data_IF_723223179224
#
_entry.id   IF_723223179224
#
_cell.length_a   1.000
_cell.length_b   1.000
_cell.length_c   1.000
_cell.angle_alpha   90.00
_cell.angle_beta   90.00
_cell.angle_gamma   90.00
#
_symmetry.space_group_name_H-M   'P 1'
#
loop_
_entity.id
_entity.type
_entity.pdbx_description
1 polymer ?
#
# COMPACT_ATOMS: atom_id res chain seq x y z
N UNK A 1 -11.25 23.17 -8.22
CA UNK A 1 -11.43 23.21 -6.40
C UNK A 1 -11.74 21.68 -5.99
N UNK A 2 -10.86 21.26 -5.28
CA UNK A 2 -10.84 20.05 -4.80
C UNK A 2 -11.26 19.89 -3.43
N UNK A 3 -12.46 20.90 -3.24
CA UNK A 3 -12.76 21.39 -1.59
C UNK A 3 -13.91 20.08 -1.65
N UNK A 4 -14.45 19.54 -2.45
CA UNK A 4 -15.57 18.24 -2.29
C UNK A 4 -14.93 16.98 -2.46
N UNK A 5 -13.43 17.03 -2.82
CA UNK A 5 -12.93 15.50 -2.68
C UNK A 5 -13.14 14.63 -1.11
N UNK A 6 -13.45 13.49 -1.10
CA UNK A 6 -13.53 13.03 -0.35
C UNK A 6 -12.98 11.19 -1.17
N UNK A 7 -11.59 10.76 -0.34
CA UNK A 7 -10.85 10.04 -0.38
C UNK A 7 -11.72 8.43 0.13
N UNK A 8 -11.87 7.54 -1.11
CA UNK A 8 -13.15 6.35 -1.11
C UNK A 8 -11.99 5.05 -1.06
N UNK A 9 -11.39 4.70 -1.84
CA UNK A 9 -9.87 3.85 -1.59
C UNK A 9 -8.44 4.52 -2.55
N UNK A 10 -7.88 3.47 -1.91
CA UNK A 10 -6.49 4.07 -2.54
C UNK A 10 -6.16 2.22 -2.69
N UNK A 11 -5.54 2.17 -4.21
CA UNK A 11 -5.33 1.14 -5.16
C UNK A 11 -3.96 1.13 -5.41
N UNK A 12 -2.87 0.44 -5.00
CA UNK A 12 -1.36 -0.42 -5.42
C UNK A 12 -1.27 -1.30 -5.65
N UNK A 13 -0.76 -1.08 -7.09
CA UNK A 13 -0.40 -1.62 -7.72
C UNK A 13 0.97 -1.59 -7.94
N UNK A 14 1.85 -3.15 -8.05
CA UNK A 14 3.02 -3.72 -7.96
C UNK A 14 3.42 -3.33 -9.33
N UNK A 15 4.15 -2.64 -9.60
CA UNK A 15 5.00 -2.30 -10.96
C UNK A 15 6.22 -3.34 -11.54
N UNK A 16 6.89 -3.04 -10.12
CA UNK A 16 8.40 -3.80 -10.31
C UNK A 16 8.67 -4.41 -8.88
N UNK A 17 9.32 -5.69 -9.21
CA UNK A 17 9.63 -6.41 -8.50
C UNK A 17 9.46 -7.87 -8.59
N UNK A 18 10.69 -8.81 -8.49
CA UNK A 18 10.75 -10.13 -8.57
C UNK A 18 10.04 -11.45 -8.72
N UNK A 19 8.99 -10.92 -6.94
CA UNK A 19 7.90 -11.51 -6.68
C UNK A 19 6.61 -10.35 -6.20
N UNK A 20 5.48 -10.77 -6.38
CA UNK A 20 4.44 -10.35 -6.00
C UNK A 20 4.38 -10.33 -4.27
N UNK A 21 4.10 -8.71 -3.29
CA UNK A 21 4.40 -9.13 -2.04
C UNK A 21 2.67 -9.31 -2.07
N UNK A 22 2.23 -10.52 -0.89
CA UNK A 22 0.97 -10.98 -0.40
C UNK A 22 0.56 -9.77 0.94
N UNK A 23 -0.17 -9.40 1.11
CA UNK A 23 -0.49 -8.37 2.22
C UNK A 23 -1.31 -9.55 3.40
N UNK A 24 -1.53 -8.90 4.19
CA UNK A 24 -2.23 -10.22 5.11
C UNK A 24 -3.36 -9.08 5.47
N UNK A 25 -4.65 -9.06 4.88
CA UNK A 25 -5.82 -8.77 4.95
C UNK A 25 -6.17 -7.78 6.65
N UNK A 26 -6.34 -9.10 7.66
CA UNK A 26 -6.33 -9.05 8.47
C UNK A 26 -5.69 -7.76 9.88
N UNK A 27 -4.37 -7.95 9.44
CA UNK A 27 -3.54 -7.44 10.16
C UNK A 27 -3.00 -6.18 9.52
N UNK A 28 -3.66 -5.44 8.57
CA UNK A 28 -3.36 -4.58 7.66
C UNK A 28 -3.96 -3.25 7.67
N UNK A 29 -3.92 -1.49 8.44
CA UNK A 29 -5.20 -0.92 8.96
C UNK A 29 -4.54 0.36 8.05
N UNK A 30 -5.96 1.26 8.44
CA UNK A 30 -5.31 2.45 8.13
C UNK A 30 -5.27 3.40 9.47
N UNK A 31 -4.73 4.29 9.62
CA UNK A 31 -4.77 5.71 10.64
C UNK A 31 -4.73 6.77 10.35
N UNK A 32 -4.93 7.81 11.27
CA UNK A 32 -4.48 9.42 11.42
C UNK A 32 -3.79 9.59 12.49
N UNK A 33 -2.49 9.72 12.80
CA UNK A 33 -2.11 10.57 14.02
C UNK A 33 -1.84 12.00 14.23
N UNK A 34 -2.61 12.45 15.38
CA UNK A 34 -2.72 13.22 15.84
C UNK A 34 -2.24 13.49 17.36
N UNK A 35 -1.57 14.66 17.35
CA UNK A 35 -0.55 14.52 18.84
C UNK A 35 0.21 13.56 19.18
N UNK A 36 0.57 13.09 18.11
CA UNK A 36 1.03 11.51 18.50
C UNK A 36 0.36 9.88 18.87
N UNK A 37 -0.86 10.14 19.00
CA UNK A 37 -1.93 9.14 19.20
C UNK A 37 -2.78 8.66 17.98
N UNK A 38 -2.49 7.57 17.35
CA UNK A 38 -2.81 6.93 16.37
C UNK A 38 -4.50 6.38 16.08
N UNK A 39 -5.51 7.43 15.64
CA UNK A 39 -6.60 7.00 15.37
C UNK A 39 -6.88 6.15 13.98
N UNK A 40 -7.64 4.95 14.38
CA UNK A 40 -7.59 3.90 13.45
C UNK A 40 -8.86 4.21 12.55
N UNK A 41 -8.55 3.87 11.43
CA UNK A 41 -9.63 4.14 9.96
C UNK A 41 -10.17 2.73 9.89
N UNK A 42 -11.71 2.55 9.67
CA UNK A 42 -12.22 1.46 9.12
C UNK A 42 -11.81 1.45 7.88
N UNK A 43 -10.89 0.17 7.48
CA UNK A 43 -10.62 -0.19 5.79
C UNK A 43 -11.31 -1.30 5.69
N UNK A 44 -11.20 -1.66 4.27
CA UNK A 44 -11.50 -3.50 3.80
C UNK A 44 -10.35 -3.16 3.38
N UNK A 45 -9.29 -3.79 3.15
CA UNK A 45 -8.37 -4.84 2.20
C UNK A 45 -8.48 -5.92 1.11
N UNK A 46 -8.73 -5.55 0.03
CA UNK A 46 -8.92 -6.44 -1.40
C UNK A 46 -7.73 -6.87 -2.31
N UNK A 47 -7.83 -7.99 -2.83
CA UNK A 47 -7.13 -8.24 -3.90
C UNK A 47 -7.84 -8.31 -5.47
N UNK A 48 -7.22 -7.29 -6.64
CA UNK A 48 -8.22 -7.33 -7.67
C UNK A 48 -7.69 -8.82 -8.39
N UNK A 49 -9.46 -9.09 -8.49
CA UNK A 49 -9.56 -10.92 -9.24
C UNK A 49 -8.65 -10.02 -10.72
N UNK A 50 -8.60 -9.16 -11.30
CA UNK A 50 -8.17 -9.35 -12.94
C UNK A 50 -6.80 -8.86 -12.95
N UNK A 51 -6.18 -8.20 -11.92
CA UNK A 51 -4.98 -7.38 -11.32
C UNK A 51 -4.10 -7.80 -10.37
N UNK A 52 -3.49 -9.43 -10.35
CA UNK A 52 -3.17 -9.89 -8.95
C UNK A 52 -2.00 -9.37 -7.90
N UNK A 53 -1.65 -8.21 -8.45
CA UNK A 53 -0.53 -7.81 -8.32
C UNK A 53 -0.83 -5.95 -7.50
N UNK A 54 -2.42 -6.18 -7.92
CA UNK A 54 -3.38 -4.85 -7.28
C UNK A 54 -3.71 -4.96 -5.77
N UNK A 55 -3.52 -4.40 -4.79
CA UNK A 55 -4.44 -4.48 -3.62
C UNK A 55 -4.76 -3.08 -3.52
N UNK A 56 -6.67 -3.47 -2.76
CA UNK A 56 -7.07 -2.04 -2.94
C UNK A 56 -7.72 -1.85 -1.22
N UNK A 57 -7.21 -0.65 -0.85
CA UNK A 57 -7.81 -0.74 0.69
C UNK A 57 -8.87 0.91 0.36
N UNK A 58 -10.40 -0.32 0.90
CA UNK A 58 -11.60 0.68 0.79
C UNK A 58 -11.75 1.39 2.29
N UNK A 59 -12.25 2.57 2.42
CA UNK A 59 -12.34 3.38 3.44
C UNK A 59 -13.90 2.73 3.85
N UNK A 60 -14.25 2.70 4.99
CA UNK A 60 -15.62 2.41 5.52
C UNK A 60 -16.74 3.73 5.08
N UNK A 61 -15.54 4.80 5.33
CA UNK A 61 -16.59 5.97 5.15
C UNK A 61 -15.31 6.96 4.15
N UNK A 62 -15.81 7.64 3.38
CA UNK A 62 -15.29 8.45 2.76
C UNK A 62 -14.40 9.74 3.88
N UNK A 63 -13.28 9.85 3.24
CA UNK A 63 -11.90 10.85 4.78
C UNK A 63 -11.95 11.48 3.56
N UNK A 64 -12.51 13.29 4.38
CA UNK A 64 -12.35 14.41 3.83
C UNK A 64 -10.91 15.00 3.68
N UNK A 65 -10.68 15.78 2.94
CA UNK A 65 -9.33 16.37 2.13
C UNK A 65 -9.09 16.97 3.29
N UNK A 66 -7.38 17.09 3.33
CA UNK A 66 -6.87 18.30 4.77
C UNK A 66 -6.42 17.00 5.24
N UNK A 67 -5.99 15.97 5.62
CA UNK A 67 -5.94 15.12 6.52
C UNK A 67 -4.80 14.04 5.84
N UNK A 68 -3.71 13.96 6.60
CA UNK A 68 -2.23 13.43 6.41
C UNK A 68 -3.01 11.24 6.58
N UNK A 69 -3.16 10.96 6.22
CA UNK A 69 -3.63 9.47 6.42
C UNK A 69 -2.34 8.26 5.98
N UNK A 70 -2.54 7.42 7.62
CA UNK A 70 -1.42 6.12 7.09
C UNK A 70 -2.21 4.64 6.84
N UNK A 71 -1.82 3.89 5.39
CA UNK A 71 -2.04 2.87 5.47
C UNK A 71 -1.09 1.83 5.49
N UNK A 72 -0.63 1.16 7.03
CA UNK A 72 -0.13 0.23 7.20
C UNK A 72 -0.37 -0.84 6.52
N UNK A 73 0.37 -1.85 5.62
CA UNK A 73 0.20 -2.68 5.08
C UNK A 73 0.96 -3.96 5.78
N UNK A 74 0.68 -4.78 6.10
CA UNK A 74 1.40 -5.98 6.61
C UNK A 74 1.79 -7.27 5.60
N UNK A 75 3.24 -7.33 5.09
CA UNK A 75 2.98 -8.89 4.29
C UNK A 75 3.04 -10.23 5.15
N UNK A 76 2.82 -10.72 4.51
CA UNK A 76 2.38 -11.97 5.33
C UNK A 76 4.20 -12.87 5.45
N UNK A 77 4.64 -12.41 4.69
CA UNK A 77 6.21 -12.77 4.70
C UNK A 77 7.29 -11.43 3.76
N UNK A 78 8.63 -11.24 4.15
CA UNK A 78 8.95 -10.11 3.36
C UNK A 78 9.85 -11.34 1.62
N UNK A 79 9.87 -10.58 0.91
CA UNK A 79 10.51 -10.65 -0.10
C UNK A 79 11.40 -11.87 0.00
N UNK A 80 11.84 -13.12 -0.41
CA UNK A 80 12.82 -13.37 -0.68
C UNK A 80 14.40 -12.96 -1.89
N UNK A 81 13.12 -12.53 -2.60
CA UNK A 81 13.74 -11.88 -3.76
C UNK A 81 14.44 -10.64 -3.10
N UNK A 82 15.72 -9.88 -3.23
CA UNK A 82 16.38 -9.07 -3.59
C UNK A 82 15.85 -7.87 -4.33
N UNK A 83 16.14 -6.38 -4.07
CA UNK A 83 15.76 -5.63 -5.50
C UNK A 83 14.77 -4.48 -4.58
N UNK A 84 14.24 -3.81 -6.17
CA UNK A 84 13.52 -2.77 -6.28
C UNK A 84 12.11 -3.26 -6.35
N UNK A 85 11.22 -2.50 -5.55
CA UNK A 85 9.40 -3.04 -5.52
C UNK A 85 9.01 -1.62 -5.54
N UNK A 86 8.32 -1.28 -6.57
CA UNK A 86 7.70 0.12 -7.07
C UNK A 86 6.33 -0.54 -6.80
N UNK A 87 5.24 0.20 -6.25
CA UNK A 87 3.85 0.20 -6.39
C UNK A 87 3.37 1.84 -6.60
N UNK A 88 2.86 1.56 -8.20
CA UNK A 88 1.79 2.85 -8.35
C UNK A 88 0.71 3.25 -7.23
N UNK A 89 0.52 4.58 -6.75
CA UNK A 89 -0.68 4.97 -6.29
C UNK A 89 -1.48 5.37 -6.62
N UNK A 90 -2.70 5.11 -6.96
CA UNK A 90 -4.15 5.47 -7.11
C UNK A 90 -4.78 6.04 -6.00
N UNK A 91 -5.57 7.18 -6.27
CA UNK A 91 -6.88 7.05 -5.19
C UNK A 91 -8.12 7.43 -5.87
N UNK A 92 -8.99 7.29 -5.51
CA UNK A 92 -10.38 7.11 -5.96
C UNK A 92 -11.46 7.55 -5.03
N UNK A 93 -12.07 8.79 -5.22
CA UNK A 93 -13.25 9.68 -4.87
C UNK A 93 -14.49 9.43 -4.34
N UNK A 94 -15.23 9.26 -3.51
CA UNK A 94 -17.09 8.99 -3.77
C UNK A 94 -17.14 9.98 -4.40
N UNK A 95 -18.66 10.09 -4.73
CA UNK A 95 -19.75 10.93 -5.13
C UNK A 95 -19.94 10.73 -6.42
N UNK A 96 -20.97 11.95 -6.95
CA UNK A 96 -21.55 11.95 -8.10
C UNK A 96 -20.02 11.80 -9.44
N UNK A 97 -19.14 12.09 -9.61
CA UNK A 97 -18.15 11.81 -10.53
C UNK A 97 -16.78 11.41 -9.48
N UNK A 98 -16.55 10.13 -9.93
CA UNK A 98 -15.81 9.10 -9.21
C UNK A 98 -14.63 9.64 -10.25
N UNK A 99 -13.69 10.17 -9.77
CA UNK A 99 -12.05 10.51 -9.89
C UNK A 99 -11.15 9.37 -9.56
N UNK A 100 -10.14 9.12 -10.66
CA UNK A 100 -9.34 8.19 -10.26
C UNK A 100 -8.00 8.93 -10.82
N UNK A 101 -7.25 8.81 -9.91
CA UNK A 101 -5.99 9.68 -9.64
C UNK A 101 -4.72 9.07 -9.15
N UNK A 102 -3.87 9.16 -10.40
CA UNK A 102 -2.09 8.58 -9.78
C UNK A 102 -1.85 9.74 -9.02
N UNK A 103 -1.45 9.71 -7.69
CA UNK A 103 -1.11 10.21 -7.10
C UNK A 103 0.50 10.10 -6.40
N UNK A 104 1.38 8.87 -7.16
CA UNK A 104 2.54 8.80 -7.44
C UNK A 104 3.36 7.19 -6.99
N UNK A 105 4.50 7.07 -6.84
CA UNK A 105 4.90 5.78 -6.69
C UNK A 105 5.66 5.93 -5.20
N UNK A 106 5.18 4.62 -4.45
CA UNK A 106 6.25 3.58 -3.24
C UNK A 106 7.15 2.65 -4.06
N UNK A 107 8.57 2.90 -3.12
CA UNK A 107 9.48 2.56 -3.18
C UNK A 107 9.77 1.83 -2.15
N UNK A 108 9.76 0.10 -2.42
CA UNK A 108 10.53 -0.34 -1.45
C UNK A 108 11.74 -0.92 -1.83
N UNK A 109 12.87 -1.39 -0.90
CA UNK A 109 14.33 -1.75 -1.20
C UNK A 109 14.76 -2.96 -0.68
N UNK A 110 14.61 -3.99 -1.07
CA UNK A 110 14.96 -5.94 -0.08
C UNK A 110 16.43 -5.87 -0.57
N UNK A 111 17.17 -5.98 0.58
CA UNK A 111 19.18 -6.64 0.02
C UNK A 111 18.83 -8.12 0.62
N UNK A 112 19.51 -8.82 0.19
CA UNK A 112 19.96 -10.18 0.97
C UNK A 112 21.20 -10.18 1.34
N UNK A 113 21.11 -10.36 2.65
CA UNK A 113 22.52 -10.51 3.37
C UNK A 113 22.90 -11.98 3.00
N UNK A 114 23.13 -12.07 1.68
CA UNK A 114 23.59 -13.79 2.03
C UNK A 114 25.13 -13.29 1.56
N UNK A 115 25.34 -13.80 3.13
CA UNK A 115 27.07 -13.56 3.30
C UNK A 115 27.72 -14.81 3.23
N UNK A 116 28.94 -14.36 1.85
CA UNK A 116 29.49 -15.36 1.18
C UNK A 116 30.76 -15.89 1.94
N UNK A 117 30.59 -16.23 3.11
CA UNK A 117 31.81 -16.75 4.20
C UNK A 117 31.52 -18.31 3.97
N UNK A 118 30.99 -19.27 3.03
CA UNK A 118 30.99 -20.26 2.66
C UNK A 118 32.08 -20.42 1.04
N UNK A 119 33.19 -19.73 1.42
CA UNK A 119 34.43 -19.97 0.86
C UNK A 119 34.81 -20.91 1.59
N UNK A 120 34.70 -22.42 2.31
CA UNK A 120 35.38 -23.22 2.62
C UNK A 120 36.58 -23.80 1.78
N UNK A 121 37.61 -23.62 1.96
CA UNK A 121 39.08 -23.77 1.50
C UNK A 121 38.86 -25.53 1.23
N UNK A 122 38.93 -25.77 -0.40
CA UNK A 122 39.60 -27.49 -0.69
C UNK A 122 40.67 -26.66 -1.52
#
# INVERSE_FOLDING_TARGET
SLANWQLQQVVLTQMEGVENIKFNQKNSFAFVEISGQKEKLGITLTKSSTQPQTIIATFDKPISANQTITIALKPFYNPVSEGIYLFRVHVISSGEKTNNLVVGTGRLQFYNDFDNHLFYQR
#
